data_IF_771255655625
#
_entry.id   IF_771255655625
#
_cell.length_a   1.000
_cell.length_b   1.000
_cell.length_c   1.000
_cell.angle_alpha   90.00
_cell.angle_beta   90.00
_cell.angle_gamma   90.00
#
_symmetry.space_group_name_H-M   'P 1'
#
loop_
_entity.id
_entity.type
_entity.pdbx_description
1 polymer ?
#
# COMPACT_ATOMS: atom_id res chain seq x y z
N UNK A 1 -33.48 -41.83 18.02
CA UNK A 1 -32.90 -40.56 18.49
C UNK A 1 -31.36 -40.02 17.57
N UNK A 2 -31.18 -39.10 17.15
CA UNK A 2 -30.14 -38.66 16.39
C UNK A 2 -29.18 -38.24 16.42
N UNK A 3 -28.00 -38.23 16.33
CA UNK A 3 -26.89 -37.08 17.34
C UNK A 3 -26.60 -36.00 16.46
N UNK A 4 -26.91 -34.66 16.63
CA UNK A 4 -26.15 -33.97 15.79
C UNK A 4 -24.95 -33.64 16.48
N UNK A 5 -23.85 -33.28 15.84
CA UNK A 5 -23.01 -32.51 16.11
C UNK A 5 -22.84 -31.51 16.54
N UNK A 6 -22.01 -30.83 17.44
CA UNK A 6 -21.48 -29.62 18.25
C UNK A 6 -21.04 -28.30 17.24
N UNK A 7 -21.28 -27.15 17.34
CA UNK A 7 -20.75 -26.03 16.50
C UNK A 7 -19.18 -25.84 16.70
N UNK A 8 -18.57 -26.85 18.40
CA UNK A 8 -17.43 -26.99 18.83
C UNK A 8 -15.92 -28.08 18.45
N UNK A 9 -16.98 -29.02 18.12
CA UNK A 9 -15.91 -29.97 17.55
C UNK A 9 -14.50 -29.63 17.02
N UNK A 10 -13.67 -29.09 17.15
CA UNK A 10 -12.24 -28.86 16.21
C UNK A 10 -12.14 -29.47 14.90
N UNK A 11 -11.96 -29.06 14.07
CA UNK A 11 -11.40 -29.99 12.87
C UNK A 11 -10.26 -30.43 13.37
N UNK A 12 -9.66 -31.75 12.64
CA UNK A 12 -8.23 -31.76 12.61
C UNK A 12 -7.19 -31.10 12.30
N UNK A 13 -6.21 -30.68 12.77
CA UNK A 13 -5.07 -30.19 13.03
C UNK A 13 -3.98 -30.59 11.65
N UNK A 14 -4.85 -29.72 10.49
CA UNK A 14 -4.24 -29.46 8.98
C UNK A 14 -3.13 -28.33 9.05
N UNK A 15 -1.94 -29.52 8.97
CA UNK A 15 -0.80 -28.35 9.29
C UNK A 15 -0.82 -27.94 7.98
N UNK A 16 -1.28 -27.02 7.35
CA UNK A 16 -1.17 -25.80 6.69
C UNK A 16 -0.35 -25.43 6.03
N UNK A 17 0.94 -25.91 5.59
CA UNK A 17 2.13 -25.38 4.88
C UNK A 17 1.60 -24.21 4.03
N UNK A 18 1.33 -23.03 5.18
CA UNK A 18 1.63 -22.03 4.25
C UNK A 18 2.83 -21.28 3.80
N UNK A 19 2.99 -21.87 2.70
CA UNK A 19 4.19 -21.31 1.69
C UNK A 19 4.17 -19.33 1.67
N UNK A 20 5.61 -19.05 2.64
CA UNK A 20 5.53 -17.58 2.68
C UNK A 20 5.44 -16.94 1.32
N UNK A 21 5.16 -15.57 1.27
CA UNK A 21 4.69 -15.37 0.18
C UNK A 21 6.56 -15.48 -0.67
N UNK A 22 6.14 -15.50 -1.98
CA UNK A 22 7.09 -15.21 -2.99
C UNK A 22 7.64 -13.67 -3.25
N UNK A 23 8.46 -13.70 -2.83
CA UNK A 23 8.70 -12.13 -3.60
C UNK A 23 9.67 -12.37 -4.49
N UNK A 24 8.84 -11.24 -5.12
CA UNK A 24 10.19 -10.73 -6.62
C UNK A 24 10.60 -9.52 -5.74
N UNK A 25 12.04 -9.46 -6.31
CA UNK A 25 12.87 -8.45 -6.38
C UNK A 25 13.29 -7.74 -7.32
N UNK A 26 12.75 -6.49 -7.63
CA UNK A 26 12.82 -5.91 -9.06
C UNK A 26 14.24 -4.79 -9.00
N UNK A 27 15.24 -5.04 -9.75
CA UNK A 27 16.57 -4.91 -9.85
C UNK A 27 16.43 -2.91 -10.21
N UNK A 28 16.19 -1.59 -9.67
CA UNK A 28 16.32 -0.55 -9.59
C UNK A 28 17.60 0.46 -9.15
N UNK A 29 18.09 1.22 -10.37
CA UNK A 29 19.51 1.50 -9.63
C UNK A 29 18.72 2.75 -8.59
N UNK A 30 19.69 2.75 -7.35
CA UNK A 30 19.29 4.14 -6.66
C UNK A 30 17.92 3.66 -5.95
N UNK A 31 17.53 2.76 -5.81
CA UNK A 31 15.94 2.38 -5.43
C UNK A 31 15.40 0.65 -5.13
N UNK A 32 14.60 0.38 -3.88
CA UNK A 32 14.48 -0.62 -3.20
C UNK A 32 12.93 -0.99 -3.65
N UNK A 33 12.32 -2.30 -4.24
CA UNK A 33 10.88 -2.00 -4.34
C UNK A 33 11.05 -4.23 -4.27
N UNK A 34 10.26 -4.15 -3.33
CA UNK A 34 10.01 -5.65 -2.98
C UNK A 34 8.58 -6.08 -3.75
N UNK A 35 8.50 -6.96 -4.26
CA UNK A 35 6.85 -7.24 -4.91
C UNK A 35 6.67 -9.25 -4.61
N UNK A 36 5.03 -8.91 -4.31
CA UNK A 36 4.47 -10.27 -3.46
C UNK A 36 3.21 -10.43 -4.07
N UNK A 37 3.34 -11.22 -5.42
CA UNK A 37 2.59 -11.56 -6.41
C UNK A 37 1.30 -12.18 -5.80
N UNK A 38 -0.03 -11.77 -5.65
CA UNK A 38 -0.91 -12.92 -4.67
C UNK A 38 -0.68 -12.97 -3.70
N UNK A 39 -0.27 -12.11 -2.79
CA UNK A 39 -0.05 -11.71 -1.44
C UNK A 39 -1.09 -11.96 -0.77
N UNK A 40 -2.18 -11.75 -1.10
CA UNK A 40 -3.48 -11.86 -0.20
C UNK A 40 -3.87 -13.80 0.19
N UNK A 41 -3.86 -14.21 -1.05
CA UNK A 41 -3.92 -15.92 -0.86
C UNK A 41 -3.27 -16.37 -0.11
N UNK A 42 -1.97 -15.84 0.44
CA UNK A 42 -0.91 -16.53 1.38
C UNK A 42 -0.79 -15.58 2.57
N UNK A 43 -1.29 -14.85 2.75
CA UNK A 43 -1.34 -14.51 3.78
C UNK A 43 -2.20 -14.72 4.60
N UNK A 44 -2.36 -14.11 6.07
CA UNK A 44 -2.96 -14.59 6.96
C UNK A 44 -4.56 -14.16 6.79
N UNK A 45 -4.77 -13.16 5.70
CA UNK A 45 -5.87 -12.43 5.25
C UNK A 45 -6.09 -13.25 4.17
N UNK A 46 -5.62 -14.44 4.12
CA UNK A 46 -6.54 -15.38 2.51
C UNK A 46 -7.92 -15.64 2.97
N UNK A 47 -8.21 -16.21 4.11
CA UNK A 47 -10.02 -16.40 4.41
C UNK A 47 -11.02 -14.95 4.47
N UNK A 48 -10.13 -13.85 4.39
CA UNK A 48 -10.88 -12.48 4.25
C UNK A 48 -11.22 -12.45 2.22
N UNK A 49 -10.30 -13.29 1.66
CA UNK A 49 -10.02 -12.62 0.09
C UNK A 49 -11.58 -12.63 -0.42
N UNK A 50 -12.40 -13.77 -0.18
CA UNK A 50 -13.51 -13.44 -1.53
C UNK A 50 -14.02 -12.09 -1.54
N UNK A 51 -14.25 -11.68 0.45
CA UNK A 51 -15.21 -10.83 0.30
C UNK A 51 -14.41 -9.03 0.69
N UNK A 52 -13.06 -9.16 0.92
CA UNK A 52 -12.48 -8.27 1.17
C UNK A 52 -12.82 -7.21 0.50
N UNK A 53 -12.28 -7.00 -1.30
CA UNK A 53 -12.95 -6.15 -1.79
C UNK A 53 -14.22 -5.25 -1.55
N UNK A 54 -15.51 -5.90 -1.75
CA UNK A 54 -16.59 -5.53 -1.39
C UNK A 54 -16.93 -5.20 -0.14
N UNK A 55 -16.34 -5.26 0.79
CA UNK A 55 -16.25 -4.76 2.23
C UNK A 55 -15.76 -3.67 2.25
N UNK A 56 -14.58 -3.60 1.69
CA UNK A 56 -13.79 -2.03 1.54
C UNK A 56 -14.80 -0.94 0.61
N UNK A 57 -15.22 -1.52 -0.35
CA UNK A 57 -16.05 -0.58 -1.13
C UNK A 57 -17.39 0.09 -1.18
N UNK A 58 -17.66 -1.05 0.67
CA UNK A 58 -18.72 -0.71 1.11
C UNK A 58 -18.57 0.15 2.54
N UNK A 59 -17.47 0.22 3.44
CA UNK A 59 -17.32 0.95 4.41
C UNK A 59 -16.28 2.08 4.22
N UNK A 60 -15.62 1.96 3.67
CA UNK A 60 -14.62 3.19 3.18
C UNK A 60 -15.44 4.13 2.99
N UNK A 61 -15.08 5.50 3.86
CA UNK A 61 -15.30 6.62 3.61
C UNK A 61 -15.24 7.26 1.73
N UNK A 62 -15.63 6.87 0.74
CA UNK A 62 -15.28 7.58 -0.29
C UNK A 62 -15.51 8.95 -0.51
N UNK A 63 -14.65 10.01 -0.84
CA UNK A 63 -14.62 11.25 -1.18
C UNK A 63 -13.54 10.88 -2.29
N UNK A 64 -14.39 12.12 -3.35
CA UNK A 64 -13.54 12.86 -4.44
C UNK A 64 -12.62 13.78 -4.41
N UNK A 65 -11.81 14.11 -3.58
CA UNK A 65 -11.58 15.65 -2.96
C UNK A 65 -10.80 16.74 -4.26
N UNK A 66 -10.86 17.98 -3.86
CA UNK A 66 -10.49 18.38 -4.83
C UNK A 66 -8.91 19.05 -4.29
N UNK A 67 -8.20 19.58 -5.23
CA UNK A 67 -7.00 20.19 -5.23
C UNK A 67 -6.69 21.29 -6.07
N UNK A 68 -5.86 22.01 -5.25
CA UNK A 68 -5.45 23.18 -6.25
C UNK A 68 -4.07 22.96 -7.23
N UNK A 69 -4.43 23.07 -8.37
CA UNK A 69 -2.93 23.21 -9.07
C UNK A 69 -2.96 24.13 -10.38
N UNK A 70 -2.52 24.88 -10.41
CA UNK A 70 -1.72 26.13 -11.12
C UNK A 70 -2.61 26.75 -10.42
N UNK A 71 -3.55 27.07 -9.39
CA UNK A 71 -4.85 27.92 -9.39
C UNK A 71 -5.60 27.73 -9.18
N UNK A 72 -5.57 26.21 -9.95
CA UNK A 72 -7.12 25.74 -10.45
C UNK A 72 -7.72 25.10 -9.37
N UNK A 73 -9.13 24.89 -9.18
CA UNK A 73 -9.34 23.68 -8.45
C UNK A 73 -10.07 23.03 -9.13
N UNK A 74 -9.41 21.52 -8.91
CA UNK A 74 -10.00 20.40 -9.75
C UNK A 74 -10.46 18.97 -9.06
N UNK A 75 -10.73 18.32 -9.35
CA UNK A 75 -10.87 17.06 -8.19
C UNK A 75 -10.16 16.24 -8.83
N UNK A 76 -9.71 15.37 -8.18
CA UNK A 76 -8.48 14.15 -8.61
C UNK A 76 -9.66 12.90 -9.25
N UNK A 77 -8.72 12.42 -10.16
CA UNK A 77 -9.55 11.33 -11.04
C UNK A 77 -9.55 10.24 -10.49
N UNK A 78 -10.02 10.18 -9.33
CA UNK A 78 -10.14 8.76 -8.06
C UNK A 78 -10.95 9.41 -7.19
N UNK A 79 -11.63 7.96 -6.78
CA UNK A 79 -11.99 8.27 -5.14
C UNK A 79 -11.20 8.37 -4.53
N UNK A 80 -11.39 8.83 -2.83
CA UNK A 80 -9.78 8.25 -1.68
C UNK A 80 -10.58 8.67 -0.49
N UNK A 81 -9.60 7.84 0.59
CA UNK A 81 -10.19 8.14 2.03
C UNK A 81 -8.93 8.14 2.74
N UNK A 82 -8.58 8.65 3.55
CA UNK A 82 -7.19 9.00 4.31
C UNK A 82 -7.72 8.71 6.06
N UNK A 83 -6.96 7.56 6.34
CA UNK A 83 -7.35 6.88 7.93
C UNK A 83 -5.78 7.07 8.59
N UNK A 84 -5.84 7.87 9.55
CA UNK A 84 -4.36 7.69 10.23
C UNK A 84 -4.95 7.56 11.68
N UNK A 85 -4.00 7.47 12.43
CA UNK A 85 -3.77 7.69 14.14
C UNK A 85 -4.03 9.20 14.46
N UNK A 86 -5.08 10.05 15.44
CA UNK A 86 -5.65 10.62 15.79
C UNK A 86 -4.06 12.16 15.63
N UNK A 87 -2.59 11.92 16.02
CA UNK A 87 -2.09 12.64 15.93
C UNK A 87 -1.17 13.08 14.62
N UNK A 88 -1.66 12.25 13.72
CA UNK A 88 -1.16 12.63 12.01
C UNK A 88 -1.91 13.90 11.56
N UNK A 89 -3.07 14.39 12.47
CA UNK A 89 -3.19 15.47 11.44
C UNK A 89 -2.41 16.85 11.61
N UNK A 90 -2.35 17.20 10.18
CA UNK A 90 -1.65 18.51 10.40
C UNK A 90 -2.21 19.84 9.72
N UNK A 91 -1.55 20.75 9.67
CA UNK A 91 -2.52 22.02 9.19
C UNK A 91 -1.65 22.68 7.92
N UNK A 92 -2.22 22.71 7.15
CA UNK A 92 -1.53 23.58 5.98
C UNK A 92 -2.54 24.82 5.33
N UNK A 93 -1.44 26.14 5.28
CA UNK A 93 -2.17 26.96 4.64
C UNK A 93 -3.23 27.43 5.63
N UNK A 94 -3.23 26.94 6.96
CA UNK A 94 -4.28 27.73 7.82
C UNK A 94 -5.50 26.83 7.83
N UNK A 95 -5.33 25.95 6.99
CA UNK A 95 -6.62 24.29 7.46
C UNK A 95 -5.90 23.07 7.90
N UNK A 96 -6.69 22.84 8.50
CA UNK A 96 -6.27 21.70 9.48
C UNK A 96 -7.10 20.29 8.54
N UNK A 97 -6.35 19.70 8.27
CA UNK A 97 -6.58 18.31 8.06
C UNK A 97 -6.52 17.05 8.97
N UNK A 98 -7.54 16.64 9.16
CA UNK A 98 -8.22 15.58 10.35
C UNK A 98 -8.00 14.17 9.59
N UNK A 99 -7.22 13.53 9.89
CA UNK A 99 -7.55 11.96 9.59
C UNK A 99 -8.66 11.09 9.73
N UNK A 100 -9.17 10.18 9.31
CA UNK A 100 -10.43 9.67 9.70
C UNK A 100 -10.04 8.52 11.00
N UNK A 101 -10.98 8.06 11.44
CA UNK A 101 -10.66 6.94 12.95
C UNK A 101 -10.32 5.63 11.89
N UNK A 102 -9.43 5.05 11.99
CA UNK A 102 -9.59 3.36 11.54
C UNK A 102 -10.20 2.36 11.39
N UNK A 103 -10.55 1.95 10.85
CA UNK A 103 -11.81 0.90 10.09
C UNK A 103 -11.25 -0.27 10.95
N UNK A 104 -12.18 -1.22 12.10
CA UNK A 104 -11.33 -2.47 12.32
C UNK A 104 -10.52 -3.21 11.00
N UNK A 105 -11.89 -3.24 9.82
CA UNK A 105 -11.09 -4.04 8.76
C UNK A 105 -9.79 -3.05 7.71
N UNK A 106 -9.26 -2.25 8.10
CA UNK A 106 -7.91 -1.65 7.85
C UNK A 106 -6.67 -1.97 8.51
N UNK A 107 -7.32 -1.90 10.10
CA UNK A 107 -6.64 -2.48 11.09
C UNK A 107 -5.67 -3.95 11.49
N UNK A 108 -7.02 -4.42 10.61
CA UNK A 108 -6.82 -6.17 10.21
C UNK A 108 -5.44 -6.27 9.26
N UNK A 109 -5.94 -5.23 8.18
CA UNK A 109 -5.04 -5.53 6.90
C UNK A 109 -3.61 -4.86 7.06
N UNK A 110 -3.98 -3.58 7.93
CA UNK A 110 -2.28 -3.38 8.75
C UNK A 110 -1.82 -4.40 8.80
N UNK A 111 -2.30 -5.33 10.31
CA UNK A 111 -1.29 -6.06 11.03
C UNK A 111 -0.79 -7.42 9.92
N UNK A 112 -1.78 -7.70 8.97
CA UNK A 112 -1.08 -8.55 8.25
C UNK A 112 0.16 -8.66 7.04
N UNK A 113 0.21 -7.16 6.98
CA UNK A 113 0.87 -6.31 6.08
C UNK A 113 2.18 -5.95 6.80
N UNK A 114 2.46 -5.86 7.90
CA UNK A 114 3.48 -5.50 8.85
C UNK A 114 3.89 -7.23 9.30
N UNK A 115 3.00 -7.67 9.64
CA UNK A 115 3.55 -9.17 9.96
C UNK A 115 4.59 -9.73 8.79
N UNK A 116 4.04 -9.35 7.40
CA UNK A 116 4.63 -10.11 6.00
C UNK A 116 6.21 -9.14 6.02
N UNK A 117 6.17 -7.80 5.92
CA UNK A 117 7.13 -6.77 5.91
C UNK A 117 8.34 -6.65 6.75
N UNK A 118 7.77 -6.96 8.24
CA UNK A 118 8.71 -6.76 9.71
C UNK A 118 9.82 -7.92 9.38
N UNK A 119 10.16 -8.83 8.70
CA UNK A 119 11.44 -9.59 8.39
C UNK A 119 12.42 -8.83 8.00
N UNK A 120 11.81 -7.82 6.42
CA UNK A 120 12.51 -6.99 5.65
C UNK A 120 13.14 -5.69 6.64
N UNK A 121 12.25 -5.41 6.95
CA UNK A 121 12.26 -4.00 7.36
C UNK A 121 12.57 -3.41 9.18
N UNK A 122 13.17 -5.09 9.44
CA UNK A 122 13.80 -5.42 11.16
C UNK A 122 15.19 -6.23 11.02
N UNK A 123 16.11 -5.50 10.70
CA UNK A 123 17.09 -6.12 10.25
C UNK A 123 17.27 -7.15 11.61
N UNK A 124 17.48 -8.39 12.36
CA UNK A 124 18.17 -9.31 13.24
C UNK A 124 16.73 -9.45 14.12
N UNK A 125 15.36 -9.26 13.33
CA UNK A 125 14.41 -10.13 13.70
C UNK A 125 13.71 -11.35 13.80
N UNK A 126 14.62 -11.84 15.34
CA UNK A 126 14.32 -13.75 15.51
C UNK A 126 12.97 -13.62 15.83
N UNK A 127 11.98 -14.56 15.40
CA UNK A 127 11.20 -15.30 16.09
C UNK A 127 10.54 -14.95 17.65
N UNK A 128 11.87 -14.76 18.10
CA UNK A 128 11.75 -14.93 19.87
C UNK A 128 11.57 -13.15 20.22
N UNK A 129 12.16 -12.23 18.86
CA UNK A 129 11.91 -11.04 19.76
C UNK A 129 10.33 -10.45 19.53
N UNK A 130 9.41 -10.91 19.20
CA UNK A 130 8.26 -10.87 18.78
C UNK A 130 7.55 -10.94 20.83
N UNK A 131 8.53 -11.68 21.44
CA UNK A 131 7.59 -11.79 22.92
C UNK A 131 8.42 -10.54 23.76
N UNK A 132 9.39 -10.18 23.72
CA UNK A 132 10.26 -9.41 24.27
C UNK A 132 11.52 -8.16 23.85
N UNK A 133 10.57 -7.44 23.45
CA UNK A 133 12.48 -6.48 23.55
C UNK A 133 11.60 -4.69 22.93
N UNK A 134 11.63 -3.36 24.23
CA UNK A 134 11.03 -2.43 24.17
C UNK A 134 11.97 -1.50 22.77
N UNK A 135 12.90 -2.05 22.07
CA UNK A 135 13.43 -1.35 21.44
C UNK A 135 13.16 -1.57 19.78
N UNK A 136 12.45 -2.39 19.38
CA UNK A 136 12.01 -2.52 18.51
C UNK A 136 10.26 -1.73 17.83
N UNK A 137 10.18 -0.76 16.56
CA UNK A 137 8.93 0.03 16.34
C UNK A 137 8.02 -1.24 16.29
N UNK A 138 6.86 -1.59 17.66
CA UNK A 138 5.44 -2.16 17.25
C UNK A 138 4.76 -1.72 16.09
N UNK A 139 5.23 -0.24 15.75
CA UNK A 139 4.46 -0.02 14.69
C UNK A 139 5.16 0.48 13.61
N UNK A 140 5.01 -0.14 12.14
CA UNK A 140 5.34 0.10 10.88
C UNK A 140 5.02 1.08 10.28
N UNK A 141 3.30 1.08 10.37
CA UNK A 141 2.73 2.43 9.72
C UNK A 141 1.52 2.99 10.59
N UNK A 142 1.36 3.96 10.28
CA UNK A 142 0.44 4.66 11.20
C UNK A 142 -0.73 5.84 10.32
N UNK A 143 -0.69 5.66 8.90
CA UNK A 143 -1.49 6.22 8.60
C UNK A 143 -1.86 5.09 7.32
N UNK A 144 -3.09 5.18 6.74
CA UNK A 144 -3.57 4.75 5.26
C UNK A 144 -4.39 5.59 4.11
N UNK A 145 -3.77 5.58 2.91
CA UNK A 145 -4.29 6.42 1.79
C UNK A 145 -4.90 5.46 1.17
N UNK A 146 -6.27 4.90 1.01
CA UNK A 146 -7.59 3.90 0.47
C UNK A 146 -7.87 4.92 -1.13
N UNK A 147 -7.79 4.23 -2.24
CA UNK A 147 -7.60 5.15 -3.42
C UNK A 147 -9.06 3.93 -4.29
N UNK A 148 -9.69 4.36 -4.62
CA UNK A 148 -10.57 3.73 -5.53
C UNK A 148 -10.91 4.17 -7.31
N UNK A 149 -10.14 3.25 -8.25
CA UNK A 149 -9.97 3.66 -9.45
C UNK A 149 -11.17 3.21 -10.22
N UNK A 150 -12.44 4.06 -10.06
CA UNK A 150 -13.76 3.13 -10.74
C UNK A 150 -13.40 3.08 -12.25
N UNK A 151 -12.20 3.18 -13.17
CA UNK A 151 -12.29 2.72 -14.42
C UNK A 151 -10.85 2.98 -14.81
N UNK A 152 -10.89 2.96 -16.32
CA UNK A 152 -9.76 3.43 -17.27
C UNK A 152 -9.06 5.00 -17.31
N UNK A 153 -10.24 5.89 -16.84
CA UNK A 153 -10.27 6.75 -16.52
C UNK A 153 -9.95 7.87 -15.75
N UNK A 154 -10.06 7.04 -14.15
CA UNK A 154 -9.29 7.37 -12.78
C UNK A 154 -7.72 6.82 -12.89
N UNK A 155 -7.10 8.23 -12.83
CA UNK A 155 -5.63 7.61 -12.70
C UNK A 155 -4.92 8.52 -11.48
N UNK A 156 -3.33 8.48 -11.28
CA UNK A 156 -2.77 9.50 -10.64
C UNK A 156 -1.50 9.44 -11.53
N UNK A 157 -1.23 10.82 -11.69
CA UNK A 157 0.33 11.30 -12.12
C UNK A 157 1.43 10.96 -11.58
N UNK A 158 2.69 11.00 -12.18
CA UNK A 158 4.28 11.22 -12.45
C UNK A 158 4.07 11.58 -10.95
N UNK A 159 4.34 11.05 -9.45
CA UNK A 159 4.64 11.94 -8.56
C UNK A 159 5.73 10.81 -7.45
N UNK A 160 6.37 11.38 -6.85
CA UNK A 160 6.68 10.14 -5.75
C UNK A 160 6.01 10.61 -4.33
N UNK A 161 6.22 9.51 -3.51
CA UNK A 161 5.74 9.86 -1.88
C UNK A 161 7.01 10.23 -0.75
N UNK A 162 7.38 11.85 -1.43
CA UNK A 162 8.44 12.60 -0.78
C UNK A 162 7.79 13.61 0.26
N UNK A 163 6.60 12.82 0.62
CA UNK A 163 5.95 14.47 1.33
C UNK A 163 6.69 14.61 3.07
N UNK A 164 7.23 15.65 3.34
CA UNK A 164 8.11 16.03 4.00
C UNK A 164 7.50 15.63 5.45
N UNK A 165 6.50 15.28 5.80
CA UNK A 165 5.87 14.46 6.81
C UNK A 165 6.39 12.91 7.16
N UNK A 166 6.38 12.46 5.97
CA UNK A 166 7.05 10.80 5.70
C UNK A 166 8.07 11.02 6.34
N UNK A 167 9.06 12.12 6.28
CA UNK A 167 10.88 12.25 6.65
C UNK A 167 11.53 11.38 5.64
N UNK A 168 12.73 11.26 5.60
CA UNK A 168 13.41 10.38 5.00
C UNK A 168 13.34 9.09 4.81
N UNK A 169 13.63 8.74 3.21
CA UNK A 169 13.80 6.97 3.01
C UNK A 169 12.12 6.49 3.50
N UNK A 170 11.06 7.25 3.30
CA UNK A 170 9.69 6.56 3.60
C UNK A 170 9.46 5.38 3.37
N UNK A 171 8.94 4.18 3.92
CA UNK A 171 8.56 3.00 3.87
C UNK A 171 7.20 3.49 3.54
N UNK A 172 6.82 2.71 2.05
CA UNK A 172 5.25 2.91 1.51
C UNK A 172 5.25 1.35 1.30
N UNK A 173 3.75 0.75 1.46
CA UNK A 173 3.09 -0.57 1.09
C UNK A 173 2.40 -0.63 0.48
N UNK A 174 1.56 -1.02 -0.37
CA UNK A 174 0.82 -0.81 -0.93
C UNK A 174 -0.19 -2.47 -1.50
N UNK A 175 -1.36 -2.49 -1.46
CA UNK A 175 -2.21 -3.35 -1.04
C UNK A 175 -3.03 -3.25 -2.40
N UNK A 176 -3.17 -3.92 -3.46
CA UNK A 176 -4.12 -4.08 -4.58
C UNK A 176 -5.28 -5.11 -4.94
N UNK A 177 -6.38 -4.34 -4.93
CA UNK A 177 -7.81 -5.31 -4.99
C UNK A 177 -8.42 -4.98 -6.15
N UNK A 178 -8.75 -6.51 -6.63
CA UNK A 178 -10.06 -5.52 -8.02
C UNK A 178 -8.91 -5.45 -9.84
N UNK A 179 -9.76 -4.88 -9.91
CA UNK A 179 -9.18 -4.87 -11.87
C UNK A 179 -7.70 -4.25 -11.51
N UNK A 180 -7.04 -5.34 -12.83
CA UNK A 180 -5.34 -4.90 -12.93
C UNK A 180 -5.05 -3.79 -13.14
N UNK A 181 -3.84 -3.20 -12.98
CA UNK A 181 -3.90 -1.56 -13.69
C UNK A 181 -2.21 -1.84 -14.15
N UNK A 182 -1.47 -1.16 -14.97
CA UNK A 182 -0.33 -0.84 -14.91
C UNK A 182 0.24 0.33 -14.30
N UNK A 183 1.38 -0.12 -12.65
CA UNK A 183 1.85 0.63 -12.25
C UNK A 183 2.95 0.92 -12.81
N UNK A 184 3.37 2.02 -13.42
CA UNK A 184 4.20 2.90 -14.10
C UNK A 184 5.61 3.10 -13.11
N UNK A 185 6.98 2.87 -13.28
CA UNK A 185 8.08 3.71 -12.52
C UNK A 185 9.23 4.04 -13.64
N UNK A 186 9.41 5.21 -13.09
CA UNK A 186 10.40 6.06 -13.44
C UNK A 186 11.59 6.57 -13.09
N UNK A 187 12.97 6.34 -13.23
CA UNK A 187 13.96 7.46 -12.70
C UNK A 187 14.30 8.88 -12.96
N UNK A 188 14.20 9.80 -11.68
CA UNK A 188 14.37 11.60 -12.56
C UNK A 188 14.89 11.60 -13.15
N UNK A 189 16.33 11.22 -13.09
CA UNK A 189 17.31 11.45 -14.34
C UNK A 189 16.98 10.61 -15.53
N UNK A 190 16.02 9.84 -15.60
CA UNK A 190 15.22 9.20 -16.96
C UNK A 190 15.70 9.79 -18.75
N UNK A 191 15.23 10.81 -18.48
CA UNK A 191 15.56 11.90 -19.71
C UNK A 191 17.10 11.52 -20.25
N UNK A 192 17.77 12.03 -19.32
CA UNK A 192 19.56 12.42 -18.73
C UNK A 192 19.83 10.87 -19.32
N UNK A 193 19.40 9.51 -18.56
CA UNK A 193 20.31 9.04 -18.55
C UNK A 193 19.81 7.50 -19.80
N UNK A 194 18.58 7.36 -20.40
CA UNK A 194 18.30 6.91 -22.07
C UNK A 194 18.96 7.29 -22.73
N UNK A 195 19.63 8.38 -23.12
CA UNK A 195 20.67 8.98 -23.90
C UNK A 195 21.75 7.95 -24.34
N UNK A 196 22.32 7.41 -23.08
CA UNK A 196 23.43 6.74 -22.57
C UNK A 196 23.27 4.83 -22.18
N UNK A 197 21.94 4.71 -21.56
CA UNK A 197 21.68 3.15 -20.94
C UNK A 197 20.56 3.16 -21.71
N UNK A 198 20.27 1.58 -21.50
CA UNK A 198 19.29 1.09 -21.75
C UNK A 198 17.35 1.43 -20.89
N UNK A 199 16.58 2.18 -22.01
CA UNK A 199 15.69 2.57 -21.11
C UNK A 199 14.86 1.73 -20.25
N UNK A 200 14.64 0.44 -20.09
CA UNK A 200 14.25 -1.03 -19.33
C UNK A 200 15.12 -0.54 -17.85
N UNK A 201 16.09 -0.14 -17.78
CA UNK A 201 17.09 0.18 -16.21
C UNK A 201 16.49 1.36 -15.70
N UNK A 202 15.85 2.18 -16.20
CA UNK A 202 15.54 3.59 -16.02
C UNK A 202 13.54 3.94 -15.74
N UNK A 203 13.31 2.83 -16.52
CA UNK A 203 11.82 2.72 -16.85
C UNK A 203 10.69 1.23 -16.14
N UNK A 204 10.23 1.17 -15.50
CA UNK A 204 9.07 -0.37 -15.39
C UNK A 204 8.44 -0.35 -15.43
N UNK A 205 7.55 -1.20 -15.61
CA UNK A 205 6.00 -1.36 -15.34
C UNK A 205 5.80 -2.29 -14.87
N UNK A 206 4.90 -3.11 -13.88
CA UNK A 206 4.61 -3.57 -13.01
C UNK A 206 2.90 -3.43 -13.09
N UNK A 207 2.53 -4.85 -13.80
CA UNK A 207 1.39 -5.12 -13.42
C UNK A 207 0.66 -5.76 -12.00
N UNK A 208 0.17 -4.42 -11.38
CA UNK A 208 -0.47 -4.50 -10.11
C UNK A 208 -1.70 -5.63 -10.30
N UNK A 209 -2.13 -7.01 -9.80
CA UNK A 209 -3.35 -7.81 -10.09
C UNK A 209 -3.66 -7.34 -9.07
N UNK A 210 -5.29 -8.42 -8.48
CA UNK A 210 -5.90 -8.62 -7.25
C UNK A 210 -5.11 -9.54 -6.49
N UNK A 211 -4.95 -9.05 -5.34
CA UNK A 211 -4.07 -9.79 -4.25
C UNK A 211 -2.65 -9.42 -3.91
N UNK A 212 -1.91 -8.29 -4.89
CA UNK A 212 -0.76 -8.01 -5.25
C UNK A 212 -0.14 -7.10 -3.85
N UNK A 213 0.90 -7.42 -3.53
CA UNK A 213 1.63 -6.16 -2.40
C UNK A 213 3.61 -5.56 -2.99
N UNK A 214 2.84 -5.00 -2.77
CA UNK A 214 4.08 -4.18 -2.98
C UNK A 214 4.54 -2.78 -1.95
N UNK A 215 6.19 -3.17 -1.35
CA UNK A 215 6.65 -2.54 -1.26
C UNK A 215 8.26 -1.58 -1.59
N UNK A 216 7.85 -0.15 -1.23
CA UNK A 216 8.59 0.66 -1.51
C UNK A 216 9.14 1.63 -0.65
N UNK A 217 10.61 0.82 -0.53
CA UNK A 217 11.77 1.64 0.73
C UNK A 217 13.00 1.91 -0.10
N UNK A 218 13.77 2.63 1.05
CA UNK A 218 15.06 3.42 0.77
C UNK A 218 15.22 4.33 0.11
N UNK A 219 15.91 4.52 -1.12
CA UNK A 219 16.05 5.55 -1.93
C UNK A 219 15.21 5.96 -2.60
N UNK A 220 13.87 5.15 -2.74
CA UNK A 220 13.01 5.07 -3.67
C UNK A 220 12.27 6.23 -4.30
N UNK A 221 11.84 7.18 -3.62
CA UNK A 221 11.07 7.97 -3.11
C UNK A 221 11.97 8.89 -3.63
N UNK A 222 13.48 9.07 -3.38
CA UNK A 222 14.02 10.06 -3.72
C UNK A 222 14.69 10.26 -5.57
N UNK A 223 14.76 9.01 -5.90
CA UNK A 223 15.17 8.69 -7.19
C UNK A 223 14.46 8.16 -8.33
N UNK A 224 13.22 7.53 -7.75
CA UNK A 224 12.14 7.20 -8.76
C UNK A 224 10.97 8.34 -8.69
N UNK A 225 9.66 8.23 -9.90
CA UNK A 225 8.60 8.19 -9.72
C UNK A 225 8.14 7.15 -10.21
N UNK A 226 6.67 7.46 -9.64
CA UNK A 226 5.61 6.35 -9.75
C UNK A 226 4.01 7.09 -10.62
N UNK A 227 3.51 6.29 -11.08
CA UNK A 227 2.10 6.95 -11.49
C UNK A 227 1.00 5.19 -12.29
N UNK A 228 -0.49 5.86 -11.97
CA UNK A 228 -0.70 4.83 -12.38
C UNK A 228 -2.06 5.67 -14.01
N UNK A 229 -1.65 4.99 -14.64
CA UNK A 229 -1.86 5.95 -16.22
C UNK A 229 -3.44 5.63 -16.40
N UNK A 230 -4.05 6.05 -16.97
CA UNK A 230 -5.05 6.22 -17.68
C UNK A 230 -5.39 5.36 -18.98
N UNK A 231 -5.91 4.59 -19.25
CA UNK A 231 -6.31 3.73 -20.53
C UNK A 231 -7.71 3.72 -21.07
N UNK A 232 -7.30 3.75 -22.37
CA UNK A 232 -8.67 3.51 -23.08
C UNK A 232 -9.35 1.97 -23.50
N UNK A 233 -8.64 0.91 -22.65
CA UNK A 233 -9.05 0.00 -22.60
C UNK A 233 -9.84 -0.34 -21.65
N UNK A 234 -11.27 -1.03 -21.50
CA UNK A 234 -12.29 -1.51 -20.32
C UNK A 234 -11.75 -1.71 -19.43
N UNK A 235 -11.38 -1.61 -18.55
CA UNK A 235 -10.72 -2.03 -17.06
C UNK A 235 -11.68 -2.03 -15.96
N UNK A 236 -12.11 -3.04 -15.08
CA UNK A 236 -13.24 -2.67 -14.11
C UNK A 236 -12.57 -1.85 -12.79
N UNK A 237 -13.55 -1.46 -12.07
CA UNK A 237 -13.02 -0.46 -10.53
C UNK A 237 -11.96 -1.88 -9.99
N UNK A 238 -10.77 -0.71 -9.10
CA UNK A 238 -9.55 -1.19 -8.72
C UNK A 238 -9.75 0.06 -7.08
N UNK A 239 -9.53 -0.87 -5.76
CA UNK A 239 -8.91 -0.49 -4.93
C UNK A 239 -7.64 -0.73 -4.48
N UNK A 240 -6.91 0.35 -3.56
CA UNK A 240 -5.48 0.24 -3.58
C UNK A 240 -5.06 1.09 -2.15
N UNK A 241 -4.53 0.38 -1.01
CA UNK A 241 -4.15 0.70 -0.07
C UNK A 241 -3.07 0.78 0.32
N UNK A 242 -2.67 2.29 0.51
CA UNK A 242 -1.51 2.63 0.49
C UNK A 242 -0.92 2.81 2.09
N UNK A 243 -0.34 1.96 2.55
CA UNK A 243 0.26 2.29 3.75
C UNK A 243 1.44 3.28 4.26
N UNK A 244 1.63 3.67 5.25
CA UNK A 244 3.09 5.01 4.95
C UNK A 244 2.88 5.02 6.82
N UNK A 245 4.24 5.78 7.31
CA UNK A 245 4.46 6.18 8.28
C UNK A 245 4.35 7.62 8.47
N UNK A 246 3.54 8.46 8.76
CA UNK A 246 3.89 10.06 9.29
C UNK A 246 4.62 10.03 10.59
N UNK A 247 5.39 11.03 10.43
CA UNK A 247 6.06 11.59 11.34
C UNK A 247 4.74 12.91 12.15
N UNK A 248 5.11 12.27 13.62
CA UNK A 248 4.51 13.39 13.80
C UNK A 248 5.16 14.25 15.52
N UNK A 249 5.08 15.44 16.03
CA UNK A 249 4.06 16.33 14.78
C UNK A 249 4.30 16.61 13.70
N UNK A 250 3.54 16.96 12.94
CA UNK A 250 3.64 17.24 11.44
C UNK A 250 4.93 17.98 11.85
N UNK A 251 5.86 18.19 10.81
CA UNK A 251 6.99 18.57 10.79
C UNK A 251 6.81 19.90 10.40
N UNK A 252 7.12 21.16 10.82
CA UNK A 252 6.51 22.24 10.41
C UNK A 252 7.20 22.95 9.16
#
# INVERSE_FOLDING_TARGET
MSYQPSLFDSPPDVSSNLTSPRETHLSLPDGEISYYPSWLSTSSLSPLAPTLYDELRRQVAWEQTEIVLYGKKMRIPRLNAWYAEPQCGYTYSGKYFEPLPWLPLLVEIKAAVEKTLRPLLIEGATQEDVTQKESTPREIFNSVLVNCYRDGQDSVAWHSDDEPELGNNPIVASLSLGADRQFQLRHKNYKQQVQHAKSEQYKQNIRLSNGDLLLMHGNMQHCWQHQIPKTKKAVGERINITFRKIKYPAVK
#
